data_IF_679240304469
#
_entry.id   IF_679240304469
#
_cell.length_a   1.000
_cell.length_b   1.000
_cell.length_c   1.000
_cell.angle_alpha   90.00
_cell.angle_beta   90.00
_cell.angle_gamma   90.00
#
_symmetry.space_group_name_H-M   'P 1'
#
loop_
_entity.id
_entity.type
_entity.pdbx_description
1 polymer ?
#
# COMPACT_ATOMS: atom_id res chain seq x y z
N UNK A 1 -10.37 1.51 -18.94
CA UNK A 1 -10.48 0.49 -18.64
C UNK A 1 -11.67 0.07 -17.59
N UNK A 2 -12.16 -1.06 -17.67
CA UNK A 2 -13.37 -1.70 -16.67
C UNK A 2 -13.45 -1.07 -15.66
N UNK A 3 -14.38 -0.78 -14.81
CA UNK A 3 -14.52 -0.83 -13.30
C UNK A 3 -14.09 -1.43 -12.34
N UNK A 4 -13.84 -2.81 -12.67
CA UNK A 4 -13.68 -4.35 -11.82
C UNK A 4 -11.63 -3.91 -12.17
N UNK A 5 -11.32 -3.40 -12.90
CA UNK A 5 -10.16 -2.87 -13.75
C UNK A 5 -9.09 -1.97 -12.01
N UNK A 6 -10.22 -1.00 -12.32
CA UNK A 6 -9.93 0.07 -11.15
C UNK A 6 -9.86 -0.47 -9.82
N UNK A 7 -10.88 -1.44 -9.59
CA UNK A 7 -10.49 -1.85 -8.19
C UNK A 7 -9.29 -2.68 -7.76
N UNK A 8 -9.12 -3.47 -8.75
CA UNK A 8 -7.81 -4.31 -9.04
C UNK A 8 -6.66 -3.52 -8.56
N UNK A 9 -6.03 -2.28 -9.54
CA UNK A 9 -5.36 -1.29 -9.38
C UNK A 9 -5.21 -0.66 -8.16
N UNK A 10 -6.07 -0.54 -7.25
CA UNK A 10 -6.39 -0.30 -6.18
C UNK A 10 -6.39 -1.04 -5.22
N UNK A 11 -6.34 -1.90 -4.98
CA UNK A 11 -5.82 -3.21 -4.24
C UNK A 11 -4.41 -3.57 -4.39
N UNK A 12 -3.55 -3.59 -5.89
CA UNK A 12 -2.38 -3.73 -6.15
C UNK A 12 -1.66 -2.53 -5.07
N UNK A 13 -2.41 -1.25 -5.28
CA UNK A 13 -1.87 -0.12 -4.89
C UNK A 13 -1.69 -0.49 -3.08
N UNK A 14 -2.62 -0.94 -2.40
CA UNK A 14 -2.54 -1.37 -1.45
C UNK A 14 -1.48 -2.49 -0.44
N UNK A 15 -1.70 -3.42 -1.33
CA UNK A 15 -0.63 -4.69 -1.32
C UNK A 15 0.99 -4.10 -1.40
N UNK A 16 1.52 -2.90 -2.49
CA UNK A 16 2.72 -2.64 -2.52
C UNK A 16 3.24 -1.46 -1.20
N UNK A 17 1.66 -1.24 -0.78
CA UNK A 17 2.18 -0.14 0.77
C UNK A 17 1.90 -0.88 2.05
N UNK A 18 1.22 -2.16 1.92
CA UNK A 18 1.16 -3.23 3.42
C UNK A 18 2.96 -3.69 2.98
N UNK A 19 3.19 -3.79 1.94
CA UNK A 19 4.73 -5.24 1.52
C UNK A 19 5.62 -3.56 1.76
N UNK A 20 5.52 -2.76 1.61
CA UNK A 20 6.64 -1.85 1.94
C UNK A 20 6.84 -1.06 2.90
N UNK A 21 5.82 -0.99 3.57
CA UNK A 21 5.87 -1.10 5.32
C UNK A 21 6.10 -2.22 5.78
N UNK A 22 6.21 -3.33 5.64
CA UNK A 22 6.17 -4.72 6.04
C UNK A 22 7.85 -4.74 6.12
N UNK A 23 8.62 -4.83 4.65
CA UNK A 23 9.82 -5.04 4.44
C UNK A 23 10.82 -3.83 5.36
N UNK A 24 9.95 -2.42 5.06
CA UNK A 24 10.80 -1.40 5.94
C UNK A 24 11.26 -1.65 7.30
N UNK A 25 10.17 -2.05 8.33
CA UNK A 25 9.68 -2.58 9.45
C UNK A 25 11.05 -3.36 9.67
N UNK A 26 11.18 -4.62 9.03
CA UNK A 26 11.96 -5.74 8.98
C UNK A 26 13.20 -4.89 8.77
N UNK A 27 13.30 -4.21 7.77
CA UNK A 27 15.04 -3.55 7.94
C UNK A 27 15.47 -2.46 8.69
N UNK A 28 14.33 -2.23 9.93
CA UNK A 28 14.76 -1.07 10.84
C UNK A 28 15.63 -2.10 11.95
N UNK A 29 17.10 -1.43 11.66
CA UNK A 29 17.77 -2.46 12.92
C UNK A 29 18.77 -1.37 13.62
N UNK A 30 18.73 -1.71 14.89
CA UNK A 30 18.47 -0.46 15.87
C UNK A 30 20.18 -0.03 16.44
N UNK A 31 20.70 -1.03 15.69
CA UNK A 31 22.49 -0.43 15.17
C UNK A 31 23.18 0.51 14.24
N UNK A 32 21.70 0.64 13.42
CA UNK A 32 22.12 1.93 12.25
C UNK A 32 20.98 2.49 11.76
N UNK A 33 20.96 3.44 12.26
CA UNK A 33 19.75 5.05 12.64
C UNK A 33 19.53 5.10 10.89
N UNK A 34 21.16 5.94 10.28
CA UNK A 34 20.91 6.77 9.09
C UNK A 34 20.10 5.46 7.79
N UNK A 35 21.00 3.95 8.18
CA UNK A 35 20.07 3.52 6.82
C UNK A 35 18.58 2.86 7.31
N UNK A 36 18.23 2.92 8.46
CA UNK A 36 17.12 2.57 8.69
C UNK A 36 15.84 3.91 8.38
N UNK A 37 16.48 5.56 8.86
CA UNK A 37 15.65 6.45 8.01
C UNK A 37 15.99 6.41 6.19
N UNK A 38 16.94 6.02 6.05
CA UNK A 38 17.24 5.52 4.19
C UNK A 38 15.83 4.97 3.92
N UNK A 39 15.73 3.70 4.53
CA UNK A 39 14.90 2.82 4.19
C UNK A 39 13.18 3.28 4.46
N UNK A 40 13.21 3.91 5.37
CA UNK A 40 11.83 4.49 5.66
C UNK A 40 11.14 5.76 4.26
N UNK A 41 12.43 6.83 4.04
CA UNK A 41 12.34 7.27 3.24
C UNK A 41 12.14 6.86 1.55
N UNK A 42 12.54 5.65 1.47
CA UNK A 42 12.70 4.78 0.18
C UNK A 42 10.82 4.15 -0.14
N UNK A 43 11.11 3.32 1.07
CA UNK A 43 9.64 3.14 1.15
C UNK A 43 8.41 3.53 1.21
N UNK A 44 8.43 5.40 1.62
CA UNK A 44 7.34 5.99 1.96
C UNK A 44 7.36 7.00 0.03
N UNK A 45 8.37 7.30 -0.16
CA UNK A 45 8.50 7.20 -1.72
C UNK A 45 7.87 6.68 -3.11
N UNK A 46 8.55 5.46 -2.60
CA UNK A 46 7.51 4.54 -3.48
C UNK A 46 6.06 4.25 -3.25
N UNK A 47 5.48 4.66 -2.26
CA UNK A 47 3.79 4.33 -1.84
C UNK A 47 3.64 5.30 -2.36
N UNK A 48 3.97 6.58 -2.33
CA UNK A 48 3.21 8.30 -2.81
C UNK A 48 3.66 7.97 -4.55
N UNK A 49 5.05 7.49 -4.86
CA UNK A 49 4.95 7.19 -6.48
C UNK A 49 3.78 6.66 -6.41
N UNK A 50 3.54 5.89 -6.27
CA UNK A 50 2.58 4.41 -6.39
C UNK A 50 0.62 5.20 -6.44
N UNK A 51 0.63 5.82 -5.52
CA UNK A 51 -0.83 6.56 -5.20
C UNK A 51 -0.83 7.46 -6.42
N UNK A 52 0.11 8.30 -6.42
CA UNK A 52 0.22 9.89 -7.39
C UNK A 52 0.20 9.07 -8.78
N UNK A 53 0.81 8.18 -8.63
CA UNK A 53 0.58 7.43 -10.70
C UNK A 53 -0.61 6.86 -10.68
N UNK A 54 -1.21 6.32 -10.04
CA UNK A 54 -3.03 5.97 -9.76
C UNK A 54 -3.78 6.89 -9.73
N UNK A 55 -3.62 8.02 -9.03
CA UNK A 55 -4.34 8.71 -9.02
C UNK A 55 -4.22 9.79 -10.09
N UNK A 56 -3.42 10.82 -10.61
CA UNK A 56 -3.02 10.77 -12.33
C UNK A 56 -4.34 10.33 -13.37
N UNK A 57 -4.17 8.93 -13.52
CA UNK A 57 -4.55 8.21 -13.97
C UNK A 57 -6.26 7.97 -13.92
N UNK A 58 -6.37 8.13 -12.89
CA UNK A 58 -8.10 7.89 -12.27
C UNK A 58 -8.57 9.25 -12.47
N UNK A 59 -7.61 9.80 -12.45
CA UNK A 59 -8.53 11.89 -12.36
C UNK A 59 -8.56 11.86 -14.12
N UNK A 60 -7.91 11.44 -14.98
CA UNK A 60 -8.58 11.29 -16.36
C UNK A 60 -9.42 10.43 -17.06
N UNK A 61 -9.49 9.39 -15.94
CA UNK A 61 -10.74 8.69 -16.36
C UNK A 61 -12.36 9.01 -15.59
N UNK A 62 -12.28 10.31 -14.39
CA UNK A 62 -13.29 10.72 -14.04
C UNK A 62 -13.70 10.10 -12.74
N UNK A 63 -14.60 10.77 -11.87
CA UNK A 63 -14.28 10.53 -10.59
C UNK A 63 -14.68 9.02 -10.42
N UNK A 64 -15.73 8.30 -11.04
CA UNK A 64 -16.01 6.97 -10.42
C UNK A 64 -14.95 5.93 -10.53
N UNK A 65 -13.97 6.18 -11.35
CA UNK A 65 -13.01 5.24 -11.47
C UNK A 65 -11.91 5.73 -10.02
N UNK A 66 -12.08 6.78 -9.90
CA UNK A 66 -11.06 7.08 -8.57
C UNK A 66 -11.98 6.83 -6.95
N UNK A 67 -12.89 6.59 -7.28
CA UNK A 67 -13.76 5.81 -5.95
C UNK A 67 -13.79 4.79 -6.19
N UNK A 68 -13.67 4.11 -7.12
CA UNK A 68 -13.43 2.25 -7.04
C UNK A 68 -11.59 2.23 -6.80
N UNK A 69 -10.87 2.88 -7.24
CA UNK A 69 -9.55 3.25 -7.10
C UNK A 69 -9.27 2.87 -5.13
N UNK A 70 -9.82 4.04 -4.95
CA UNK A 70 -9.60 4.56 -3.51
C UNK A 70 -10.53 3.32 -2.70
N UNK A 71 -11.59 2.32 -3.03
CA UNK A 71 -11.78 1.47 -2.59
C UNK A 71 -11.04 -0.30 -2.76
N UNK A 72 -10.63 -0.35 -4.07
CA UNK A 72 -9.86 -1.18 -3.67
C UNK A 72 -8.77 -0.93 -2.82
N UNK A 73 -8.08 0.14 -2.54
CA UNK A 73 -6.72 0.44 -1.65
C UNK A 73 -7.21 0.20 -0.27
N UNK A 74 -8.71 0.64 0.09
CA UNK A 74 -9.27 0.33 1.34
C UNK A 74 -9.11 -0.76 1.55
N UNK A 75 -9.73 -1.86 0.98
CA UNK A 75 -10.43 -2.57 1.00
C UNK A 75 -8.79 -3.89 1.19
N UNK A 76 -7.64 -3.26 0.30
CA UNK A 76 -6.57 -4.31 0.43
C UNK A 76 -5.91 -4.02 1.88
N UNK A 77 -6.17 -2.80 2.25
CA UNK A 77 -5.46 -2.33 3.81
C UNK A 77 -6.41 -3.07 5.08
N UNK A 78 -7.71 -3.05 4.78
CA UNK A 78 -8.24 -4.07 5.64
C UNK A 78 -8.07 -5.31 6.18
N UNK A 79 -8.16 -6.04 4.43
CA UNK A 79 -7.67 -7.27 4.78
C UNK A 79 -6.27 -7.36 4.90
N UNK A 80 -5.03 -6.54 5.28
CA UNK A 80 -3.73 -6.85 5.48
C UNK A 80 -3.99 -6.92 6.77
N UNK A 81 -4.66 -5.79 7.75
CA UNK A 81 -4.67 -5.74 8.85
C UNK A 81 -5.61 -6.66 9.74
N UNK A 82 -6.55 -7.64 8.98
CA UNK A 82 -6.95 -8.64 9.34
C UNK A 82 -6.39 -10.38 9.20
N UNK A 83 -5.43 -10.14 8.40
CA UNK A 83 -4.03 -11.16 8.04
C UNK A 83 -3.16 -10.51 9.62
N UNK A 84 -2.90 -9.64 9.47
CA UNK A 84 -1.74 -9.47 11.03
C UNK A 84 -2.64 -9.64 11.68
N UNK A 85 -3.97 -9.35 12.18
CA UNK A 85 -4.74 -9.70 13.09
C UNK A 85 -4.67 -10.84 13.60
N UNK A 86 -4.88 -11.81 12.55
CA UNK A 86 -4.85 -13.31 12.02
C UNK A 86 -3.44 -14.07 12.72
N UNK A 87 -2.40 -13.66 12.33
CA UNK A 87 -1.28 -14.28 12.40
C UNK A 87 -0.90 -14.10 13.82
N UNK A 88 -1.37 -12.91 14.23
CA UNK A 88 -0.65 -12.16 15.85
C UNK A 88 -1.32 -13.16 16.52
N UNK A 89 -2.30 -13.76 16.71
CA UNK A 89 -3.43 -14.78 17.33
C UNK A 89 -3.08 -16.24 17.19
N UNK A 90 -1.82 -16.45 16.64
CA UNK A 90 -2.07 -18.26 16.12
C UNK A 90 -0.30 -18.18 16.56
N UNK A 91 0.32 -17.40 17.50
CA UNK A 91 1.74 -17.59 17.86
C UNK A 91 1.50 -17.41 19.52
N UNK A 92 0.33 -17.25 19.60
CA UNK A 92 0.23 -17.12 21.60
C UNK A 92 -0.36 -18.51 21.73
#
# INVERSE_FOLDING_TARGET
MSAGGWLLWGGLAGLVSLGSQWWTVQRLHPARPTAGIAWLLAGLGLRWLVIIGLFSLGLGQGLGSLLLLLAGLWLARWLGLAWLALHSRATE
#
